data_IF_335142080762
#
_entry.id   IF_335142080762
#
_cell.length_a   1.000
_cell.length_b   1.000
_cell.length_c   1.000
_cell.angle_alpha   90.00
_cell.angle_beta   90.00
_cell.angle_gamma   90.00
#
_symmetry.space_group_name_H-M   'P 1'
#
loop_
_entity.id
_entity.type
_entity.pdbx_description
1 polymer ?
#
# COMPACT_ATOMS: atom_id res chain seq x y z
N UNK A 1 -3.19 -3.01 0.27
CA UNK A 1 -3.36 -3.50 -0.97
C UNK A 1 -2.76 -2.23 -2.53
N UNK A 2 -2.56 -3.11 -3.72
CA UNK A 2 -2.22 -2.07 -4.84
C UNK A 2 -4.18 -1.31 -4.93
N UNK A 3 -3.70 -0.13 -5.16
CA UNK A 3 -5.43 0.71 -5.46
C UNK A 3 -6.43 0.48 -6.49
N UNK A 4 -5.65 -0.66 -7.32
CA UNK A 4 -7.23 -1.75 -8.37
C UNK A 4 -7.63 -2.50 -7.70
N UNK A 5 -7.11 -3.00 -6.75
CA UNK A 5 -7.50 -3.91 -5.33
C UNK A 5 -8.65 -3.25 -4.90
N UNK A 6 -8.51 -2.55 -4.06
CA UNK A 6 -9.22 -1.64 -3.49
C UNK A 6 -10.48 -0.97 -4.30
N UNK A 7 -10.27 -0.19 -5.27
CA UNK A 7 -11.39 -0.23 -6.35
C UNK A 7 -12.16 -1.33 -6.43
N UNK A 8 -12.23 -2.43 -6.94
CA UNK A 8 -12.43 -3.62 -7.51
C UNK A 8 -13.67 -4.19 -5.89
N UNK A 9 -12.98 -4.15 -4.83
CA UNK A 9 -13.33 -4.70 -3.88
C UNK A 9 -14.66 -3.32 -3.33
N UNK A 10 -14.18 -2.35 -4.14
CA UNK A 10 -15.40 -0.87 -3.49
C UNK A 10 -16.81 -1.70 -4.56
N UNK A 11 -16.35 -1.86 -6.07
CA UNK A 11 -17.46 -2.09 -6.80
C UNK A 11 -17.95 -3.37 -5.90
N UNK A 12 -17.67 -4.18 -5.73
CA UNK A 12 -17.90 -5.41 -5.18
C UNK A 12 -19.09 -5.43 -3.97
N UNK A 13 -18.41 -4.91 -3.60
CA UNK A 13 -19.26 -4.06 -1.73
C UNK A 13 -20.34 -3.21 -2.64
N UNK A 14 -20.10 -2.03 -3.41
CA UNK A 14 -21.62 -2.03 -4.27
C UNK A 14 -22.41 -2.82 -4.41
N UNK A 15 -22.02 -3.74 -5.37
CA UNK A 15 -22.97 -4.72 -6.00
C UNK A 15 -23.88 -5.48 -4.86
N UNK A 16 -23.38 -5.54 -3.46
CA UNK A 16 -24.16 -6.35 -2.75
C UNK A 16 -25.63 -5.63 -2.31
N UNK A 17 -25.64 -4.30 -2.67
CA UNK A 17 -27.03 -3.40 -2.19
C UNK A 17 -27.74 -3.88 -3.26
N UNK A 18 -28.89 -4.14 -3.23
CA UNK A 18 -30.24 -4.43 -4.21
C UNK A 18 -30.74 -3.34 -5.10
N UNK A 19 -29.96 -1.92 -4.24
CA UNK A 19 -30.97 -0.57 -5.31
C UNK A 19 -29.89 -0.39 -6.30
N UNK A 20 -28.49 -0.75 -5.86
CA UNK A 20 -27.19 -0.88 -6.90
C UNK A 20 -27.47 -1.47 -8.44
N UNK A 21 -28.21 -2.88 -8.06
CA UNK A 21 -28.58 -3.76 -9.20
C UNK A 21 -29.88 -3.50 -9.78
N UNK A 22 -30.58 -2.82 -8.90
CA UNK A 22 -31.99 -2.34 -9.53
C UNK A 22 -32.03 -1.34 -10.57
N UNK A 23 -30.60 -0.08 -9.78
CA UNK A 23 -30.37 1.02 -10.79
C UNK A 23 -29.93 0.49 -12.15
N UNK A 24 -29.06 -0.20 -11.90
CA UNK A 24 -27.93 -0.40 -12.76
C UNK A 24 -29.10 -1.29 -14.48
N UNK A 25 -29.94 -2.07 -13.79
CA UNK A 25 -31.08 -2.43 -14.79
C UNK A 25 -31.74 -1.35 -15.37
N UNK A 26 -31.81 -0.46 -14.56
CA UNK A 26 -32.67 0.81 -15.20
C UNK A 26 -32.07 1.88 -16.09
N UNK A 27 -30.61 1.23 -16.08
CA UNK A 27 -29.61 2.17 -17.56
C UNK A 27 -28.90 3.45 -16.11
N UNK A 28 -28.77 3.06 -14.88
CA UNK A 28 -27.96 4.19 -13.60
C UNK A 28 -27.24 3.00 -12.84
N UNK A 29 -25.62 3.88 -13.33
CA UNK A 29 -24.54 2.91 -12.65
C UNK A 29 -24.42 3.52 -11.43
N UNK A 30 -24.99 4.47 -11.20
CA UNK A 30 -24.52 5.26 -10.39
C UNK A 30 -23.59 4.94 -9.09
N UNK A 31 -24.20 3.94 -8.38
CA UNK A 31 -23.77 3.17 -7.03
C UNK A 31 -22.41 2.33 -7.27
N UNK A 32 -22.33 1.98 -8.73
CA UNK A 32 -21.16 0.80 -9.23
C UNK A 32 -19.86 1.92 -8.86
N UNK A 33 -20.32 3.26 -9.98
CA UNK A 33 -19.38 4.21 -9.91
C UNK A 33 -18.86 4.92 -8.93
N UNK A 34 -19.78 5.01 -7.53
CA UNK A 34 -19.80 5.25 -6.19
C UNK A 34 -18.77 4.44 -5.52
N UNK A 35 -18.93 3.39 -5.80
CA UNK A 35 -18.22 2.30 -5.06
C UNK A 35 -17.01 2.39 -5.37
N UNK A 36 -16.81 1.99 -6.64
CA UNK A 36 -15.43 1.90 -7.37
C UNK A 36 -15.15 3.68 -6.97
N UNK A 37 -15.22 4.36 -6.65
CA UNK A 37 -14.50 5.75 -6.45
C UNK A 37 -14.32 6.18 -5.06
N UNK A 38 -15.28 5.70 -4.24
CA UNK A 38 -15.21 5.56 -2.47
C UNK A 38 -13.67 4.00 -2.34
N UNK A 39 -13.92 3.18 -3.15
CA UNK A 39 -13.13 2.13 -2.73
C UNK A 39 -11.78 2.67 -2.97
N UNK A 40 -11.49 3.30 -3.87
CA UNK A 40 -10.33 3.83 -3.95
C UNK A 40 -9.78 5.30 -3.32
N UNK A 41 -10.96 6.07 -2.97
CA UNK A 41 -10.56 7.30 -2.89
C UNK A 41 -9.55 8.01 -1.41
N UNK A 42 -9.19 6.76 -0.37
CA UNK A 42 -8.63 7.24 0.63
C UNK A 42 -7.15 7.20 0.14
N UNK A 43 -6.31 5.93 -0.82
CA UNK A 43 -5.49 6.49 -2.00
C UNK A 43 -5.13 7.29 -2.00
N UNK A 44 -6.31 7.92 -3.02
CA UNK A 44 -6.11 8.82 -3.77
C UNK A 44 -5.81 10.57 -3.23
N UNK A 45 -6.73 10.61 -2.46
CA UNK A 45 -6.35 11.39 -1.26
C UNK A 45 -4.99 11.78 -0.80
N UNK A 46 -4.39 10.24 -0.15
CA UNK A 46 -3.09 10.55 0.31
C UNK A 46 -2.05 11.07 -0.65
N UNK A 47 -2.18 10.05 -1.53
CA UNK A 47 -1.18 10.23 -2.73
C UNK A 47 -0.80 11.28 -3.92
N UNK A 48 -2.74 11.70 -4.15
CA UNK A 48 -2.66 12.59 -5.11
C UNK A 48 -2.75 14.00 -4.60
N UNK A 49 -3.36 14.21 -3.40
CA UNK A 49 -3.35 15.75 -2.56
C UNK A 49 -2.20 15.79 -1.44
N UNK A 50 -3.07 14.42 -0.39
CA UNK A 50 -2.08 14.88 1.32
C UNK A 50 -0.62 14.83 0.97
N UNK A 51 -0.21 13.96 0.58
CA UNK A 51 1.48 14.08 0.36
C UNK A 51 2.05 15.29 -0.10
N UNK A 52 1.58 15.79 -0.85
CA UNK A 52 2.07 17.68 -1.65
C UNK A 52 2.08 18.08 -0.16
N UNK A 53 1.19 18.52 0.55
CA UNK A 53 0.87 19.03 1.46
C UNK A 53 1.53 18.79 2.63
N UNK A 54 2.28 17.60 2.82
CA UNK A 54 2.84 17.03 4.42
C UNK A 54 4.23 17.62 3.93
N UNK A 55 4.28 18.72 5.35
CA UNK A 55 5.50 18.94 5.62
C UNK A 55 6.67 18.33 6.24
N UNK A 56 7.92 18.48 5.47
CA UNK A 56 9.28 17.90 6.31
C UNK A 56 10.41 18.79 7.02
N UNK A 57 11.01 18.12 8.23
CA UNK A 57 11.70 18.99 9.00
C UNK A 57 13.02 18.72 7.83
N UNK A 58 13.24 17.70 7.73
CA UNK A 58 14.65 16.66 6.86
C UNK A 58 14.28 16.30 5.63
N UNK A 59 15.51 17.42 5.00
CA UNK A 59 15.16 16.59 3.39
C UNK A 59 16.39 16.12 2.82
N UNK A 60 16.78 14.58 2.94
CA UNK A 60 18.39 13.80 2.64
C UNK A 60 18.04 14.02 0.73
N UNK A 61 18.79 14.77 0.47
CA UNK A 61 18.86 14.93 -0.68
C UNK A 61 20.35 14.74 -1.71
N UNK A 62 20.48 13.29 -1.82
CA UNK A 62 21.62 13.36 -2.40
C UNK A 62 22.48 13.56 -3.59
N UNK A 63 23.22 14.11 -4.09
CA UNK A 63 23.90 14.84 -5.34
C UNK A 63 23.51 13.82 -6.63
N UNK A 64 22.92 14.12 -7.39
CA UNK A 64 22.58 13.11 -8.92
C UNK A 64 23.90 13.26 -9.39
N UNK A 65 24.76 13.95 -9.80
CA UNK A 65 26.26 13.82 -10.22
C UNK A 65 27.45 13.80 -9.34
N UNK A 66 27.09 13.47 -8.27
CA UNK A 66 28.23 12.85 -7.05
C UNK A 66 27.53 11.91 -6.07
N UNK A 67 26.62 10.94 -6.54
CA UNK A 67 26.30 10.04 -5.42
C UNK A 67 26.91 9.93 -4.49
N UNK A 68 26.55 10.30 -2.91
CA UNK A 68 27.94 9.85 -1.84
C UNK A 68 26.98 9.15 -0.54
N UNK A 69 27.04 7.86 -0.97
CA UNK A 69 26.36 7.03 0.67
C UNK A 69 26.93 7.81 1.87
N UNK A 70 28.11 8.76 2.11
CA UNK A 70 28.42 8.86 3.23
C UNK A 70 27.62 9.95 3.80
N UNK A 71 27.55 10.99 2.61
CA UNK A 71 26.65 11.84 3.09
C UNK A 71 24.93 11.21 3.79
N UNK A 72 24.54 10.37 2.78
CA UNK A 72 23.31 10.26 3.07
C UNK A 72 22.74 9.08 4.88
N UNK A 73 23.66 8.99 5.12
CA UNK A 73 24.05 7.94 5.99
C UNK A 73 24.15 9.10 7.53
N UNK A 74 25.30 10.03 7.08
CA UNK A 74 25.56 11.35 7.95
C UNK A 74 24.43 12.04 8.01
N UNK A 75 23.32 12.20 6.91
CA UNK A 75 22.00 13.30 7.21
C UNK A 75 21.00 12.58 7.99
N UNK A 76 21.22 10.76 7.58
CA UNK A 76 20.14 10.04 8.56
C UNK A 76 20.34 10.42 9.85
N UNK A 77 21.54 9.67 10.61
CA UNK A 77 22.00 10.03 11.52
C UNK A 77 22.10 11.02 12.46
N UNK A 78 22.03 12.28 11.53
CA UNK A 78 21.68 13.76 12.35
C UNK A 78 20.37 13.67 12.48
N UNK A 79 19.46 13.57 11.42
CA UNK A 79 17.85 13.27 11.56
C UNK A 79 17.53 12.37 12.80
N UNK A 80 17.84 11.58 12.81
CA UNK A 80 17.80 10.61 14.23
C UNK A 80 18.45 11.40 15.22
N UNK A 81 19.38 12.11 15.51
CA UNK A 81 19.90 12.59 16.65
C UNK A 81 18.80 14.18 17.22
N UNK A 82 18.51 14.77 16.17
CA UNK A 82 17.63 15.70 16.09
C UNK A 82 16.46 15.26 17.04
N UNK A 83 15.55 14.02 16.59
CA UNK A 83 14.78 13.51 16.96
C UNK A 83 14.87 13.44 18.43
N UNK A 84 16.09 12.69 19.03
CA UNK A 84 16.60 12.38 20.55
C UNK A 84 16.64 13.67 21.40
N UNK A 85 17.58 14.71 20.75
CA UNK A 85 17.55 15.86 21.53
C UNK A 85 16.40 16.55 21.38
N UNK A 86 15.81 16.91 20.72
CA UNK A 86 14.53 17.72 20.77
C UNK A 86 13.06 17.40 21.47
N UNK A 87 13.15 15.75 21.47
CA UNK A 87 12.51 14.96 22.00
C UNK A 87 10.83 15.23 21.22
N UNK A 88 11.01 15.52 19.84
CA UNK A 88 9.49 15.96 18.87
C UNK A 88 9.78 14.75 17.73
N UNK A 89 8.78 14.93 17.35
CA UNK A 89 8.59 14.14 15.98
C UNK A 89 8.97 14.92 15.17
N UNK A 90 10.15 13.99 13.96
CA UNK A 90 10.93 14.66 12.97
C UNK A 90 10.36 13.86 11.81
N UNK A 91 10.14 14.60 10.86
CA UNK A 91 9.50 14.25 9.92
C UNK A 91 10.50 14.01 8.55
N UNK A 92 10.88 13.00 7.80
CA UNK A 92 12.23 13.04 7.14
C UNK A 92 12.03 12.83 5.63
N UNK A 93 12.27 13.46 4.52
CA UNK A 93 12.03 12.71 2.95
C UNK A 93 13.89 12.45 2.56
N UNK A 94 13.51 11.21 1.87
CA UNK A 94 14.61 10.20 1.11
C UNK A 94 13.95 10.75 0.15
N UNK A 95 14.86 11.67 -0.82
CA UNK A 95 14.59 11.96 -1.92
C UNK A 95 15.35 11.10 -2.92
N UNK A 96 14.97 10.50 -4.16
CA UNK A 96 15.04 9.71 -5.04
C UNK A 96 15.83 10.84 -5.75
N UNK A 97 17.29 9.62 -6.88
CA UNK A 97 18.03 10.84 -7.09
C UNK A 97 17.63 10.33 -8.42
N UNK A 98 16.96 11.39 -9.18
CA UNK A 98 16.57 11.43 -10.55
C UNK A 98 17.34 11.09 -12.08
N UNK A 99 17.97 10.19 -12.21
CA UNK A 99 19.29 10.24 -13.71
C UNK A 99 18.57 11.03 -14.98
N UNK A 100 17.73 10.81 -15.31
CA UNK A 100 16.45 11.19 -16.57
C UNK A 100 15.01 10.99 -16.32
N UNK A 101 14.49 11.22 -17.21
CA UNK A 101 12.56 10.53 -17.49
C UNK A 101 12.41 9.63 -17.39
N UNK A 102 12.99 8.29 -17.57
CA UNK A 102 12.56 6.69 -16.90
C UNK A 102 14.00 6.68 -16.37
N UNK A 103 14.75 7.42 -15.61
CA UNK A 103 16.16 6.23 -14.57
C UNK A 103 16.28 6.91 -13.83
N UNK A 104 16.23 6.25 -12.45
CA UNK A 104 16.62 6.82 -11.05
C UNK A 104 17.89 5.69 -10.88
N UNK A 105 18.66 6.76 -10.31
CA UNK A 105 19.70 5.76 -8.92
C UNK A 105 19.35 5.30 -7.97
N UNK A 106 19.38 3.48 -7.70
CA UNK A 106 18.56 3.21 -6.51
C UNK A 106 19.44 3.80 -5.35
N UNK A 107 18.95 3.58 -4.24
CA UNK A 107 20.04 3.25 -3.03
C UNK A 107 18.77 2.99 -1.69
N UNK A 108 19.91 2.44 -0.99
CA UNK A 108 18.67 1.56 0.13
C UNK A 108 19.39 2.44 1.82
N UNK A 109 18.64 1.92 2.20
CA UNK A 109 18.84 2.96 3.78
C UNK A 109 18.84 1.32 4.87
N UNK A 110 19.39 1.13 5.44
CA UNK A 110 19.50 -0.39 6.58
C UNK A 110 19.91 0.54 7.83
N UNK A 111 18.87 -0.30 9.03
CA UNK A 111 19.25 0.42 10.25
C UNK A 111 19.72 -1.07 10.67
N UNK A 112 20.92 -0.89 11.77
CA UNK A 112 21.51 -2.12 12.51
C UNK A 112 21.56 -1.36 13.77
N UNK A 113 20.37 -1.92 14.71
CA UNK A 113 20.24 -1.82 16.17
C UNK A 113 20.93 -2.23 17.22
N UNK A 114 21.65 -3.21 16.52
CA UNK A 114 23.01 -4.03 17.60
C UNK A 114 24.21 -3.26 17.95
N UNK A 115 24.18 -2.88 16.89
CA UNK A 115 25.48 -1.78 16.16
C UNK A 115 25.49 -0.27 16.60
N UNK A 116 24.09 0.12 16.72
CA UNK A 116 23.80 1.47 16.46
C UNK A 116 24.09 2.03 15.16
N UNK A 117 23.98 1.59 13.96
CA UNK A 117 24.22 2.64 13.09
C UNK A 117 23.13 2.20 11.73
N UNK A 118 23.51 3.36 11.22
CA UNK A 118 22.24 2.81 9.55
C UNK A 118 23.56 3.12 8.68
N UNK A 119 23.23 2.05 7.89
CA UNK A 119 24.01 1.57 6.74
C UNK A 119 23.22 2.15 4.84
N UNK A 120 24.35 2.65 4.40
CA UNK A 120 23.54 3.22 3.27
C UNK A 120 24.68 2.61 2.20
N UNK A 121 23.83 2.21 0.94
CA UNK A 121 24.55 1.50 -0.54
C UNK A 121 23.66 2.28 -1.71
N UNK A 122 24.76 2.47 -2.51
CA UNK A 122 23.54 2.35 -3.77
C UNK A 122 23.31 1.58 -4.75
N UNK A 123 22.54 1.53 -5.08
CA UNK A 123 22.18 -0.13 -6.06
C UNK A 123 22.36 0.37 -7.66
N UNK A 124 21.57 -0.55 -8.52
CA UNK A 124 21.57 -0.60 -10.02
C UNK A 124 20.95 1.34 -10.24
N UNK A 125 20.85 1.52 -11.23
CA UNK A 125 20.11 2.74 -12.07
C UNK A 125 18.89 1.93 -12.16
N UNK A 126 17.83 1.94 -11.78
CA UNK A 126 16.59 1.02 -12.07
C UNK A 126 15.37 2.25 -12.90
N UNK A 127 14.73 1.88 -14.20
CA UNK A 127 13.47 2.67 -14.23
C UNK A 127 11.85 2.73 -13.96
N UNK A 128 10.83 3.19 -14.10
CA UNK A 128 9.84 3.98 -13.58
C UNK A 128 9.27 2.71 -13.29
N UNK A 129 9.21 1.29 -13.82
CA UNK A 129 8.69 -0.23 -13.54
C UNK A 129 9.48 -0.04 -12.64
N UNK A 130 11.04 -0.08 -11.96
CA UNK A 130 11.84 -0.47 -10.95
C UNK A 130 12.46 -1.63 -11.31
N UNK A 131 12.85 -1.85 -12.39
CA UNK A 131 13.57 -2.61 -13.08
C UNK A 131 14.70 -2.00 -13.03
N UNK A 132 16.17 -3.04 -12.47
CA UNK A 132 17.18 -2.70 -13.04
C UNK A 132 18.04 -2.69 -14.28
N UNK A 133 18.55 -1.25 -14.51
CA UNK A 133 19.56 -1.41 -15.91
C UNK A 133 20.89 -2.00 -15.87
N UNK A 134 21.01 -3.48 -16.91
CA UNK A 134 22.13 -3.84 -16.43
C UNK A 134 22.95 -3.37 -16.79
N UNK A 135 24.27 -3.66 -15.83
CA UNK A 135 25.81 -3.17 -16.19
C UNK A 135 25.61 -2.32 -14.97
N UNK A 136 24.90 -1.62 -14.13
CA UNK A 136 24.93 -0.63 -13.61
C UNK A 136 24.87 -0.70 -11.67
N UNK A 137 25.05 -2.06 -11.55
CA UNK A 137 24.84 -2.71 -10.46
C UNK A 137 26.01 -2.37 -9.24
N UNK A 138 27.26 -2.23 -10.04
CA UNK A 138 27.82 -2.24 -9.35
C UNK A 138 29.11 -0.77 -9.22
N UNK A 139 28.28 0.73 -9.58
CA UNK A 139 28.27 1.39 -10.25
C UNK A 139 28.74 2.27 -8.69
N UNK A 140 28.91 2.19 -7.77
CA UNK A 140 29.04 2.52 -6.56
C UNK A 140 29.21 1.59 -5.53
N UNK A 141 30.20 0.80 -5.20
CA UNK A 141 30.44 -0.48 -4.40
C UNK A 141 30.02 -0.08 -3.26
N UNK A 142 30.52 1.12 -2.53
CA UNK A 142 31.27 1.66 -1.30
C UNK A 142 29.15 1.45 -0.46
N UNK A 143 29.58 0.42 1.09
CA UNK A 143 28.77 0.62 1.53
C UNK A 143 28.85 1.97 2.75
N UNK A 144 28.57 3.24 3.36
CA UNK A 144 28.77 3.86 4.08
C UNK A 144 27.87 3.60 5.38
N UNK A 145 28.40 4.20 6.68
CA UNK A 145 27.83 3.75 7.83
C UNK A 145 27.75 5.06 8.52
N UNK A 146 26.92 5.40 9.29
CA UNK A 146 26.94 6.76 10.53
C UNK A 146 26.47 5.65 11.41
N UNK A 147 26.99 6.48 12.83
CA UNK A 147 26.47 5.75 14.41
C UNK A 147 25.00 6.83 14.41
N UNK A 148 24.06 5.62 14.85
CA UNK A 148 23.23 6.81 15.23
C UNK A 148 22.74 6.58 16.83
N UNK A 149 22.47 8.28 17.15
CA UNK A 149 22.50 8.52 19.03
C UNK A 149 20.99 7.44 19.56
N UNK A 150 20.61 6.85 18.86
CA UNK A 150 19.62 5.99 19.50
C UNK A 150 19.05 4.78 19.03
N UNK A 151 18.38 3.73 19.70
CA UNK A 151 18.09 2.77 18.25
C UNK A 151 16.59 2.82 17.91
N UNK A 152 16.09 2.74 16.58
CA UNK A 152 15.22 3.28 15.54
C UNK A 152 14.49 1.85 15.67
N UNK A 153 13.48 1.71 15.88
CA UNK A 153 12.12 0.38 16.18
C UNK A 153 11.74 0.76 14.30
N UNK A 154 11.96 -0.40 13.53
CA UNK A 154 11.30 -0.41 11.96
C UNK A 154 10.32 -1.26 12.31
N UNK A 155 8.73 -1.05 11.73
CA UNK A 155 7.66 -2.07 11.84
C UNK A 155 6.96 -2.61 10.36
N UNK A 156 8.07 -1.70 9.19
CA UNK A 156 7.14 -2.41 8.26
C UNK A 156 8.28 -2.90 7.07
N UNK A 157 9.72 -2.80 7.12
CA UNK A 157 10.13 -3.23 6.08
C UNK A 157 12.15 -3.33 7.02
N UNK A 158 12.88 -4.39 6.69
CA UNK A 158 14.49 -4.23 7.12
C UNK A 158 15.05 -3.58 6.34
N UNK A 159 14.82 -2.73 5.22
CA UNK A 159 15.45 -2.01 4.26
C UNK A 159 14.45 -1.06 3.37
N UNK A 160 15.14 0.44 3.93
CA UNK A 160 14.20 1.22 2.81
C UNK A 160 15.32 1.43 1.56
N UNK A 161 14.01 1.02 0.61
CA UNK A 161 15.01 1.16 -1.13
C UNK A 161 14.22 2.79 -1.62
N UNK A 162 15.00 3.44 -2.12
CA UNK A 162 14.85 4.82 -2.44
C UNK A 162 15.02 4.76 -3.99
N UNK A 163 14.20 4.19 -4.91
CA UNK A 163 14.44 4.41 -6.22
C UNK A 163 13.72 4.78 -7.20
N UNK A 164 12.31 5.27 -7.26
CA UNK A 164 11.69 5.99 -7.87
C UNK A 164 10.78 7.01 -7.63
N UNK A 165 10.37 7.91 -8.09
CA UNK A 165 9.41 8.95 -8.41
C UNK A 165 10.11 10.37 -7.28
N UNK A 166 9.95 10.46 -5.67
CA UNK A 166 10.12 11.61 -5.40
C UNK A 166 10.90 10.72 -4.00
N UNK A 167 10.99 9.57 -3.96
CA UNK A 167 11.39 8.74 -2.49
C UNK A 167 10.40 8.86 -1.55
N UNK A 168 10.51 8.03 -0.48
CA UNK A 168 9.51 7.95 0.56
C UNK A 168 9.93 8.60 2.03
N UNK A 169 9.01 8.85 2.19
CA UNK A 169 8.90 10.04 3.74
C UNK A 169 8.36 9.14 5.06
N UNK A 170 9.97 9.44 5.73
CA UNK A 170 9.89 8.72 7.06
C UNK A 170 9.63 9.44 8.49
N UNK A 171 8.94 8.97 9.43
CA UNK A 171 8.88 9.45 10.65
C UNK A 171 9.67 9.20 11.58
N UNK A 172 10.27 10.28 12.65
CA UNK A 172 10.97 9.33 13.60
C UNK A 172 10.07 10.21 14.76
N UNK A 173 9.35 9.01 15.51
CA UNK A 173 8.71 9.28 16.74
C UNK A 173 9.38 9.13 18.09
N UNK A 174 9.85 9.61 18.73
CA UNK A 174 10.36 9.88 20.77
C UNK A 174 9.23 8.73 21.37
N UNK A 175 10.08 7.77 21.98
CA UNK A 175 9.80 6.88 22.82
C UNK A 175 9.86 7.13 24.00
N UNK A 176 9.57 6.79 25.14
CA UNK A 176 9.35 7.30 26.28
C UNK A 176 11.01 6.51 26.91
N UNK A 177 11.32 5.62 26.23
CA UNK A 177 12.59 4.94 26.83
C UNK A 177 13.59 5.21 25.99
N UNK A 178 13.43 6.69 25.21
CA UNK A 178 14.78 7.70 24.71
C UNK A 178 15.22 6.60 23.26
N UNK A 179 14.42 5.74 22.66
CA UNK A 179 14.63 5.04 21.37
C UNK A 179 13.57 5.65 20.66
N UNK A 180 13.33 5.35 19.14
CA UNK A 180 12.43 6.15 18.31
C UNK A 180 11.70 5.17 17.43
N UNK A 181 10.69 5.49 17.34
CA UNK A 181 9.49 4.47 16.42
C UNK A 181 9.79 4.84 15.08
N UNK A 182 10.36 4.38 13.54
CA UNK A 182 9.97 4.68 12.81
C UNK A 182 8.88 4.41 12.24
N UNK A 183 7.76 5.62 11.66
CA UNK A 183 7.01 5.33 10.71
C UNK A 183 6.77 5.54 9.49
N UNK A 184 6.91 4.14 8.68
CA UNK A 184 6.96 4.57 7.04
C UNK A 184 5.81 5.27 6.52
N UNK A 185 5.72 6.19 6.02
CA UNK A 185 4.82 6.91 5.07
C UNK A 185 3.75 7.71 6.56
N UNK A 186 4.38 8.49 7.39
CA UNK A 186 3.38 9.33 8.09
C UNK A 186 2.56 10.39 7.93
N UNK A 187 1.94 10.40 6.43
CA UNK A 187 0.93 11.01 5.69
C UNK A 187 0.04 10.21 5.58
N UNK A 188 0.27 8.93 5.20
CA UNK A 188 -0.95 8.29 4.57
C UNK A 188 -1.59 7.39 5.80
N UNK A 189 -2.41 6.73 5.83
CA UNK A 189 -3.43 6.10 6.69
C UNK A 189 -3.71 6.53 7.35
N UNK A 190 -3.26 8.05 7.59
CA UNK A 190 -3.77 8.88 8.88
C UNK A 190 -5.15 9.21 8.65
N UNK A 191 -5.47 10.69 8.74
CA UNK A 191 -7.54 10.70 8.83
C UNK A 191 -7.86 10.58 7.88
N UNK A 192 -7.46 10.19 6.15
CA UNK A 192 -8.44 9.63 5.69
C UNK A 192 -8.78 8.72 5.13
N UNK A 193 -7.88 7.38 6.26
CA UNK A 193 -8.21 5.92 6.30
C UNK A 193 -8.83 5.32 7.31
N UNK A 194 -10.04 6.23 7.65
CA UNK A 194 -11.24 6.01 8.55
C UNK A 194 -12.60 5.73 8.44
N UNK A 195 -12.75 4.97 8.84
CA UNK A 195 -14.36 4.54 8.62
C UNK A 195 -14.89 5.79 9.10
N UNK A 196 -15.18 6.81 10.39
CA UNK A 196 -15.96 7.37 10.88
C UNK A 196 -15.75 8.54 9.37
N UNK A 197 -14.50 9.36 8.66
CA UNK A 197 -14.57 9.71 7.68
C UNK A 197 -15.16 9.24 6.17
N UNK A 198 -15.25 8.03 6.18
CA UNK A 198 -16.32 7.27 4.72
C UNK A 198 -17.64 7.88 5.40
N UNK A 199 -18.13 7.52 6.78
CA UNK A 199 -19.54 7.51 6.78
C UNK A 199 -19.61 9.36 7.35
N UNK A 200 -19.13 10.09 7.69
CA UNK A 200 -19.73 11.66 6.91
C UNK A 200 -19.67 11.99 5.83
N UNK A 201 -18.27 11.50 5.18
CA UNK A 201 -18.37 11.42 3.52
C UNK A 201 -20.06 11.12 3.11
N UNK A 202 -20.61 9.90 3.50
CA UNK A 202 -21.74 9.30 3.18
C UNK A 202 -22.85 10.26 3.79
N UNK A 203 -22.73 10.88 5.03
CA UNK A 203 -23.68 11.85 5.40
C UNK A 203 -23.88 13.31 4.68
N UNK A 204 -23.02 13.90 4.24
CA UNK A 204 -22.44 14.70 3.52
C UNK A 204 -22.96 14.70 2.01
N UNK A 205 -22.88 13.57 1.10
CA UNK A 205 -23.05 12.93 -0.22
C UNK A 205 -24.83 12.97 -0.04
N UNK A 206 -25.46 11.98 0.57
CA UNK A 206 -26.40 11.67 1.54
C UNK A 206 -27.50 12.65 1.45
N UNK A 207 -26.67 13.70 1.99
CA UNK A 207 -27.54 14.95 2.27
C UNK A 207 -27.96 16.09 0.70
N UNK A 208 -27.00 15.85 0.03
CA UNK A 208 -26.94 15.91 -1.24
C UNK A 208 -28.44 15.24 -2.37
N UNK A 209 -28.02 14.05 -1.94
CA UNK A 209 -29.01 13.43 -2.92
C UNK A 209 -30.25 13.33 -2.23
N UNK A 210 -30.09 13.40 -0.91
CA UNK A 210 -32.43 13.86 -0.11
C UNK A 210 -32.39 14.78 -0.71
N UNK A 211 -31.60 16.53 -0.46
CA UNK A 211 -32.23 17.37 -1.30
C UNK A 211 -32.51 17.43 -3.16
N UNK A 212 -31.95 16.53 -3.86
CA UNK A 212 -32.04 16.23 -4.95
C UNK A 212 -33.11 14.88 -5.16
N UNK A 213 -33.59 14.17 -4.66
CA UNK A 213 -33.55 12.87 -5.24
C UNK A 213 -35.11 12.16 -4.09
N UNK A 214 -34.58 12.73 -2.60
CA UNK A 214 -35.73 12.44 -1.76
C UNK A 214 -34.69 11.43 -0.50
N UNK A 215 -35.36 10.54 0.47
CA UNK A 215 -34.92 10.38 1.60
C UNK A 215 -34.04 9.01 1.12
N UNK A 216 -35.08 8.05 0.17
CA UNK A 216 -34.73 6.60 -0.05
C UNK A 216 -33.55 6.49 -1.17
N UNK A 217 -33.14 7.70 -2.06
CA UNK A 217 -31.60 7.72 -2.37
C UNK A 217 -30.69 8.81 -1.42
N UNK A 218 -30.71 9.01 -0.64
CA UNK A 218 -30.36 9.31 0.70
C UNK A 218 -29.18 8.53 1.05
N UNK A 219 -30.35 7.72 1.73
CA UNK A 219 -29.33 6.69 2.35
C UNK A 219 -29.23 5.36 1.52
N UNK A 220 -29.32 4.89 0.18
CA UNK A 220 -28.70 4.44 -0.32
C UNK A 220 -27.31 5.01 -0.56
N UNK A 221 -27.38 6.10 -0.76
CA UNK A 221 -25.82 7.09 -1.40
C UNK A 221 -24.92 6.97 -0.07
N UNK A 222 -26.11 7.26 1.52
CA UNK A 222 -25.16 7.11 2.47
C UNK A 222 -24.57 5.52 3.07
N UNK A 223 -24.91 4.41 2.35
CA UNK A 223 -24.18 3.14 3.21
C UNK A 223 -23.82 3.11 1.62
N UNK A 224 -23.60 2.98 0.19
CA UNK A 224 -22.86 2.80 -0.61
C UNK A 224 -21.22 3.70 -0.35
N UNK A 225 -21.37 4.56 -0.11
CA UNK A 225 -20.10 5.44 0.57
C UNK A 225 -19.64 4.60 1.68
N UNK A 226 -20.01 4.58 2.92
CA UNK A 226 -19.90 4.57 3.64
C UNK A 226 -19.10 3.09 3.97
N UNK A 227 -19.95 1.94 2.93
CA UNK A 227 -19.02 0.70 3.08
C UNK A 227 -18.44 0.08 2.16
N UNK A 228 -18.41 1.28 1.07
CA UNK A 228 -17.65 0.87 -0.15
C UNK A 228 -16.46 2.00 0.46
N UNK A 229 -16.04 2.98 1.39
CA UNK A 229 -15.05 3.23 1.91
C UNK A 229 -14.49 2.68 2.91
N UNK A 230 -15.80 1.89 3.58
CA UNK A 230 -15.01 1.17 4.68
C UNK A 230 -13.88 -0.13 4.55
N UNK A 231 -14.28 -0.43 3.43
CA UNK A 231 -14.27 -1.88 2.55
C UNK A 231 -12.47 -1.74 2.56
N UNK A 232 -11.96 -0.24 1.79
CA UNK A 232 -10.54 -0.18 2.11
C UNK A 232 -10.04 0.00 3.51
N UNK A 233 -10.52 0.33 4.66
CA UNK A 233 -10.36 0.63 5.94
C UNK A 233 -9.75 -0.89 6.13
N UNK A 234 -10.52 -1.56 5.64
CA UNK A 234 -10.45 -3.22 6.30
C UNK A 234 -9.85 -3.65 5.69
N UNK A 235 -9.84 -3.51 4.31
CA UNK A 235 -8.34 -4.25 3.68
C UNK A 235 -6.89 -4.16 4.06
N UNK A 236 -7.12 -2.58 4.46
CA UNK A 236 -5.85 -2.15 4.96
C UNK A 236 -5.38 -2.90 6.00
N UNK A 237 -5.89 -3.34 7.21
CA UNK A 237 -6.06 -3.18 8.32
C UNK A 237 -4.87 -5.25 7.83
N UNK A 238 -4.99 -5.57 7.03
CA UNK A 238 -4.55 -6.73 6.84
C UNK A 238 -3.34 -6.43 6.28
N UNK A 239 -2.75 -5.35 6.06
CA UNK A 239 -1.40 -5.63 5.79
C UNK A 239 -0.32 -4.70 6.91
N UNK A 240 0.78 -4.76 6.78
CA UNK A 240 1.66 -3.94 7.70
C UNK A 240 1.75 -2.74 8.20
N UNK A 241 1.16 -1.77 7.26
CA UNK A 241 0.86 -0.53 8.07
C UNK A 241 -0.25 0.15 9.11
N UNK A 242 -1.25 -0.91 8.58
CA UNK A 242 -3.10 -0.84 8.98
C UNK A 242 -3.45 0.77 8.76
N UNK A 243 -4.34 1.09 9.68
CA UNK A 243 -4.74 2.35 9.24
C UNK A 243 -5.02 3.35 10.66
N UNK A 244 -5.83 4.68 10.77
CA UNK A 244 -5.82 5.49 11.72
C UNK A 244 -7.78 5.07 11.85
N UNK A 245 -8.20 4.07 12.45
CA UNK A 245 -9.53 3.16 11.94
C UNK A 245 -10.58 4.08 12.52
N UNK A 246 -10.50 5.00 13.67
CA UNK A 246 -11.71 5.84 14.22
C UNK A 246 -11.19 7.11 14.15
N UNK A 247 -10.76 8.26 13.28
CA UNK A 247 -10.52 9.79 12.86
C UNK A 247 -11.23 10.32 12.80
N UNK A 248 -11.90 11.23 13.94
CA UNK A 248 -10.84 12.15 14.76
C UNK A 248 -10.66 11.40 16.52
N UNK A 249 -11.26 10.90 16.45
CA UNK A 249 -11.83 9.94 17.92
C UNK A 249 -10.80 9.48 18.25
N UNK A 250 -9.50 8.60 17.64
CA UNK A 250 -8.19 8.42 17.64
C UNK A 250 -7.37 9.50 16.64
N UNK A 251 -5.96 9.52 17.06
CA UNK A 251 -4.62 9.96 16.71
C UNK A 251 -3.76 9.15 15.99
N UNK A 252 -3.71 8.24 16.40
CA UNK A 252 -2.77 6.77 16.93
C UNK A 252 -3.30 5.85 15.61
N UNK A 253 -2.06 5.54 14.24
CA UNK A 253 -2.67 4.42 13.85
C UNK A 253 -2.46 3.49 14.87
N UNK A 254 -3.54 1.90 14.24
CA UNK A 254 -3.85 0.76 14.27
C UNK A 254 -2.60 0.06 13.62
N UNK A 255 -1.63 -1.06 14.23
CA UNK A 255 -0.93 -1.57 13.22
C UNK A 255 -1.80 -2.75 12.69
N UNK A 256 -1.28 -2.69 11.30
CA UNK A 256 -2.33 -4.19 10.62
C UNK A 256 -1.67 -5.49 10.93
N UNK A 257 -2.86 -6.71 10.52
CA UNK A 257 -2.35 -8.13 10.69
C UNK A 257 -0.75 -8.73 10.00
N UNK A 258 -0.11 -7.98 9.52
CA UNK A 258 1.04 -8.42 8.83
C UNK A 258 0.71 -9.68 7.85
N UNK A 259 -0.46 -9.74 7.50
CA UNK A 259 -0.92 -11.27 6.44
C UNK A 259 -0.48 -10.71 5.13
N UNK A 260 -0.48 -9.21 4.72
CA UNK A 260 -0.25 -9.48 3.28
C UNK A 260 0.68 -8.03 3.06
N UNK A 261 1.36 -8.46 2.00
CA UNK A 261 2.26 -7.09 1.79
C UNK A 261 1.87 -6.26 0.08
N UNK A 262 1.83 -5.45 0.33
CA UNK A 262 1.07 -4.57 -0.72
C UNK A 262 1.97 -4.63 -2.11
N UNK A 263 2.76 -5.23 -2.31
CA UNK A 263 3.66 -5.87 -3.40
C UNK A 263 3.25 -7.30 -3.81
N UNK A 264 2.57 -7.74 -3.09
CA UNK A 264 2.76 -9.38 -2.73
C UNK A 264 1.20 -9.90 -4.53
N UNK A 265 1.95 -10.01 -5.58
CA UNK A 265 0.96 -10.44 -6.49
C UNK A 265 -0.47 -11.20 -6.30
N UNK A 266 0.44 -12.48 -5.81
CA UNK A 266 -0.97 -13.05 -5.39
C UNK A 266 -2.46 -12.58 -4.48
N UNK A 267 -2.20 -11.91 -3.44
CA UNK A 267 -3.65 -11.39 -2.37
C UNK A 267 -4.14 -10.31 -3.18
N UNK A 268 -3.40 -9.77 -3.82
CA UNK A 268 -3.72 -8.55 -5.31
C UNK A 268 -4.62 -9.28 -6.06
N UNK A 269 -4.16 -10.17 -6.58
CA UNK A 269 -4.96 -11.03 -7.64
C UNK A 269 -6.31 -11.82 -6.99
N UNK A 270 -5.92 -12.62 -5.98
CA UNK A 270 -7.03 -13.10 -5.24
C UNK A 270 -8.16 -12.09 -4.62
N UNK A 271 -8.06 -11.12 -4.22
CA UNK A 271 -8.89 -9.67 -3.72
C UNK A 271 -9.73 -9.68 -5.29
N UNK A 272 -8.71 -9.26 -6.53
CA UNK A 272 -9.65 -8.88 -7.38
C UNK A 272 -10.15 -9.90 -8.12
N UNK A 273 -9.92 -11.39 -8.06
CA UNK A 273 -10.48 -12.54 -9.00
C UNK A 273 -11.61 -12.67 -8.11
N UNK A 274 -11.81 -12.33 -6.56
CA UNK A 274 -12.91 -12.88 -5.94
C UNK A 274 -14.04 -11.37 -5.66
N UNK A 275 -13.92 -10.71 -5.83
CA UNK A 275 -14.57 -9.30 -5.87
C UNK A 275 -15.57 -9.27 -7.61
N UNK A 276 -14.66 -9.81 -8.16
CA UNK A 276 -15.63 -10.26 -9.76
C UNK A 276 -16.01 -11.28 -9.53
N UNK A 277 -15.75 -12.55 -8.74
CA UNK A 277 -16.71 -13.44 -9.04
C UNK A 277 -18.18 -12.98 -7.67
N UNK A 278 -17.60 -12.19 -6.93
CA UNK A 278 -18.95 -11.18 -6.51
C UNK A 278 -19.95 -10.73 -6.86
N UNK A 279 -19.41 -9.66 -7.87
CA UNK A 279 -20.20 -8.63 -8.51
C UNK A 279 -20.78 -9.71 -9.45
N UNK A 280 -20.19 -10.49 -10.17
CA UNK A 280 -20.81 -11.39 -11.16
C UNK A 280 -21.93 -11.79 -10.41
N UNK A 281 -21.92 -13.21 -9.48
CA UNK A 281 -22.73 -13.50 -8.84
C UNK A 281 -24.08 -12.62 -8.41
N UNK A 282 -23.65 -11.02 -7.88
CA UNK A 282 -25.03 -10.27 -7.54
C UNK A 282 -25.42 -9.55 -8.74
N UNK A 283 -24.62 -9.62 -10.04
CA UNK A 283 -25.58 -9.23 -11.07
C UNK A 283 -26.22 -10.26 -11.61
N UNK A 284 -25.70 -11.88 -11.77
CA UNK A 284 -26.75 -12.66 -12.14
C UNK A 284 -28.16 -13.04 -11.42
N UNK A 285 -28.07 -12.77 -9.81
CA UNK A 285 -29.17 -12.75 -9.16
C UNK A 285 -29.98 -11.80 -9.30
N UNK A 286 -29.75 -10.48 -9.96
CA UNK A 286 -30.33 -9.76 -10.64
C UNK A 286 -31.33 -9.92 -11.76
N UNK A 287 -30.59 -10.68 -12.60
CA UNK A 287 -31.24 -10.86 -13.91
C UNK A 287 -32.86 -11.29 -14.09
N UNK A 288 -33.60 -10.74 -14.47
CA UNK A 288 -35.07 -11.14 -14.51
C UNK A 288 -35.22 -12.53 -15.73
N UNK A 289 -35.39 -13.94 -15.07
CA UNK A 289 -35.61 -14.87 -15.53
C UNK A 289 -34.30 -15.69 -16.89
N UNK A 290 -33.02 -15.37 -15.48
CA UNK A 290 -31.53 -16.09 -16.40
C UNK A 290 -32.07 -17.32 -17.47
N UNK A 291 -31.44 -17.52 -18.50
CA UNK A 291 -31.17 -19.06 -18.98
C UNK A 291 -30.92 -19.66 -18.62
N UNK A 292 -29.63 -19.66 -17.78
CA UNK A 292 -28.62 -20.46 -16.80
C UNK A 292 -29.14 -20.67 -15.39
N UNK A 293 -29.37 -21.27 -15.11
CA UNK A 293 -29.55 -21.90 -13.31
C UNK A 293 -27.96 -22.30 -12.83
N UNK A 294 -27.47 -21.74 -11.91
CA UNK A 294 -26.86 -22.07 -10.77
C UNK A 294 -26.27 -21.53 -9.39
N UNK A 295 -26.52 -22.52 -8.82
CA UNK A 295 -25.91 -21.71 -7.09
C UNK A 295 -24.70 -21.13 -6.83
N UNK A 296 -24.47 -20.01 -5.85
CA UNK A 296 -23.42 -19.55 -5.37
C UNK A 296 -22.21 -20.77 -5.42
N UNK A 297 -22.57 -22.07 -5.21
CA UNK A 297 -21.69 -22.61 -4.45
C UNK A 297 -20.96 -23.32 -5.88
N UNK A 298 -21.68 -23.78 -6.83
CA UNK A 298 -21.40 -23.98 -8.28
C UNK A 298 -20.77 -22.99 -8.92
N UNK A 299 -20.86 -21.42 -8.72
CA UNK A 299 -19.92 -20.22 -9.51
C UNK A 299 -18.75 -20.42 -8.24
N UNK A 300 -18.59 -20.49 -7.01
CA UNK A 300 -17.36 -20.44 -6.33
C UNK A 300 -16.32 -21.78 -6.46
N UNK A 301 -16.86 -23.15 -6.87
CA UNK A 301 -16.37 -24.13 -7.59
C UNK A 301 -15.83 -23.65 -8.78
N UNK A 302 -16.62 -23.57 -10.06
CA UNK A 302 -15.84 -23.84 -10.91
C UNK A 302 -15.15 -21.61 -11.23
N UNK A 303 -15.21 -21.00 -10.34
CA UNK A 303 -14.94 -19.80 -10.95
C UNK A 303 -13.47 -19.64 -10.10
N UNK A 304 -13.99 -20.45 -8.46
CA UNK A 304 -12.07 -20.13 -8.00
C UNK A 304 -11.77 -21.25 -7.25
N UNK A 305 -12.21 -22.88 -7.04
CA UNK A 305 -11.84 -23.58 -6.41
C UNK A 305 -11.29 -24.71 -7.83
N UNK A 306 -11.39 -25.16 -8.90
CA UNK A 306 -11.54 -25.56 -9.65
C UNK A 306 -9.88 -25.04 -10.62
N UNK A 307 -9.97 -23.72 -11.25
CA UNK A 307 -8.83 -23.28 -11.43
C UNK A 307 -8.39 -22.92 -10.45
N UNK A 308 -8.42 -23.00 -9.30
CA UNK A 308 -7.09 -22.66 -7.88
C UNK A 308 -5.98 -24.34 -7.67
N UNK A 309 -7.03 -25.25 -8.27
CA UNK A 309 -6.75 -26.58 -7.98
C UNK A 309 -5.85 -26.94 -9.22
N UNK A 310 -6.17 -26.39 -10.24
CA UNK A 310 -5.30 -26.77 -11.76
C UNK A 310 -4.06 -25.94 -11.78
N UNK A 311 -4.54 -24.97 -11.24
CA UNK A 311 -2.97 -23.68 -11.10
C UNK A 311 -2.12 -24.24 -10.21
N UNK A 312 -2.56 -24.61 -9.21
CA UNK A 312 -1.48 -25.09 -8.27
C UNK A 312 -0.93 -26.86 -8.70
N UNK A 313 -1.73 -27.39 -9.76
CA UNK A 313 -1.38 -28.86 -10.28
C UNK A 313 -0.39 -28.66 -11.01
N UNK A 314 -0.71 -27.45 -11.87
CA UNK A 314 0.43 -27.01 -13.42
C UNK A 314 1.77 -26.78 -12.20
N UNK A 315 1.64 -25.73 -11.17
CA UNK A 315 2.77 -25.33 -10.72
C UNK A 315 3.32 -26.49 -10.29
N UNK A 316 2.69 -27.43 -9.40
CA UNK A 316 3.60 -28.46 -9.14
C UNK A 316 4.14 -29.84 -9.99
N UNK A 317 3.33 -29.70 -11.00
CA UNK A 317 3.59 -30.73 -12.32
C UNK A 317 5.45 -29.79 -13.18
N UNK A 318 5.21 -28.19 -13.19
CA UNK A 318 5.75 -27.88 -13.75
C UNK A 318 7.25 -27.48 -12.52
N UNK A 319 7.06 -27.37 -11.42
CA UNK A 319 8.58 -27.25 -10.11
C UNK A 319 8.98 -28.77 -10.21
N UNK A 320 8.33 -30.00 -10.50
CA UNK A 320 8.73 -30.86 -9.99
C UNK A 320 10.09 -31.36 -10.96
N UNK A 321 11.28 -31.43 -9.98
CA UNK A 321 12.21 -32.33 -10.79
C UNK A 321 13.09 -30.75 -10.39
N UNK A 322 12.84 -29.65 -10.33
CA UNK A 322 13.24 -28.58 -9.82
C UNK A 322 13.77 -27.61 -8.11
N UNK A 323 15.18 -28.90 -8.07
CA UNK A 323 15.63 -28.63 -6.57
C UNK A 323 16.21 -27.03 -6.87
N UNK A 324 15.32 -26.20 -6.27
CA UNK A 324 15.12 -24.63 -5.89
C UNK A 324 16.10 -24.88 -4.79
N UNK A 325 17.10 -24.80 -4.84
CA UNK A 325 17.98 -24.44 -3.60
C UNK A 325 17.85 -22.94 -3.48
N UNK A 326 16.93 -22.57 -2.54
CA UNK A 326 17.23 -20.88 -2.28
C UNK A 326 18.02 -21.25 -1.36
N UNK A 327 19.63 -20.51 -2.16
CA UNK A 327 20.82 -20.00 -1.23
C UNK A 327 20.12 -19.39 -0.32
N UNK A 328 20.99 -20.14 1.13
CA UNK A 328 21.03 -19.48 2.63
C UNK A 328 21.22 -17.83 2.32
N UNK A 329 20.31 -17.25 2.62
CA UNK A 329 20.59 -15.41 1.81
C UNK A 329 19.53 -14.92 1.46
N UNK A 330 19.05 -16.10 0.61
CA UNK A 330 17.76 -15.56 0.10
C UNK A 330 15.93 -16.22 0.12
N UNK A 331 16.15 -16.07 2.04
CA UNK A 331 15.72 -15.54 2.63
C UNK A 331 14.81 -14.23 3.19
N UNK A 332 13.66 -13.97 2.99
CA UNK A 332 13.49 -12.41 3.00
C UNK A 332 14.03 -11.69 3.60
N UNK A 333 14.56 -11.76 4.42
CA UNK A 333 15.68 -10.88 5.22
C UNK A 333 16.95 -10.81 4.48
N UNK A 334 17.67 -11.39 4.15
CA UNK A 334 18.70 -10.57 3.30
C UNK A 334 18.32 -9.68 1.79
N UNK A 335 17.88 -8.61 2.10
CA UNK A 335 17.58 -7.76 1.08
C UNK A 335 19.16 -7.01 0.26
N UNK A 336 20.28 -7.36 0.77
CA UNK A 336 21.25 -6.90 -0.23
C UNK A 336 21.37 -8.00 -1.35
N UNK A 337 20.55 -8.96 -1.83
CA UNK A 337 20.83 -10.14 -3.27
C UNK A 337 19.77 -9.39 -3.91
N UNK A 338 20.87 -9.58 -4.93
CA UNK A 338 20.37 -9.09 -6.38
C UNK A 338 19.12 -9.51 -7.28
N UNK A 339 19.40 -11.07 -6.71
CA UNK A 339 18.14 -12.31 -7.12
C UNK A 339 16.85 -12.03 -7.92
N UNK A 340 16.29 -11.01 -7.05
CA UNK A 340 14.59 -10.05 -7.33
C UNK A 340 14.72 -9.92 -8.48
N UNK A 341 15.45 -9.24 -9.10
CA UNK A 341 15.50 -9.04 -10.61
C UNK A 341 15.12 -9.63 -11.83
N UNK A 342 15.19 -11.17 -11.64
CA UNK A 342 14.90 -12.08 -12.41
C UNK A 342 13.93 -12.83 -12.15
N UNK A 343 12.68 -12.35 -12.15
CA UNK A 343 11.36 -13.28 -11.86
C UNK A 343 10.16 -12.86 -12.21
#
# INVERSE_FOLDING_TARGET
MKGFSHFMSGVAVASFGPWAIEAAQQGNPIFFILGGACGILPDTIDFKFYRFFYEHDVYITPDPLNPDPQYVANEFARAVALAVDEKRYVRVKLVSVRLGADFWQQYSVKIDNEKLEVQVKFGPVVNTGQVPVKGTEDRYPTVATAKLKAKVIQTYDAALKVDIFDGPTIGFKPMDNGDLDLEFLPWHREWSHSLTVGAILGVLLGAVAWWASGWTMAWQVFVTIAACYGVHVVEDQLGHMGSNIFYPLTKNRTPGLHWMHSGDGLPNFLAVWISCLFIFWNLYRGVPKPTYHFSFIHLMMVGLVIPGLIFWGLRKLLTLGQNVQMKKGDDADDEWNESKAAG
#
